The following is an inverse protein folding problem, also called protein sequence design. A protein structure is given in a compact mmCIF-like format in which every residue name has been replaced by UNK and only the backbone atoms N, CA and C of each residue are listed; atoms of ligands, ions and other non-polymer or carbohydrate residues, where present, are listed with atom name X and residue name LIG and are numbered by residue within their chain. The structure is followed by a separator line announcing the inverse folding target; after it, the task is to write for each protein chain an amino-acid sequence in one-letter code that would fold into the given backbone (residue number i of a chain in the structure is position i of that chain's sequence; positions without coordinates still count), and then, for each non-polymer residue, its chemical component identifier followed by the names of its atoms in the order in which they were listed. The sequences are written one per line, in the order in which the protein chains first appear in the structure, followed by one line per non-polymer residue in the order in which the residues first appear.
data_IF_449116478805
#
_entry.id   IF_449116478805
#
_cell.length_a   1.000
_cell.length_b   1.000
_cell.length_c   1.000
_cell.angle_alpha   90.00
_cell.angle_beta   90.00
_cell.angle_gamma   90.00
#
_symmetry.space_group_name_H-M   'P 1'
#
loop_
_entity.id
_entity.type
_entity.pdbx_description
1 polymer ?
#
# COMPACT_ATOMS: atom_id res chain seq x y z
N UNK A 1 -4.38 12.68 3.78
CA UNK A 1 -5.44 11.50 3.75
C UNK A 1 -5.01 10.20 4.63
N UNK A 2 -4.50 9.61 4.75
CA UNK A 2 -4.26 8.25 5.50
C UNK A 2 -4.55 8.33 7.11
N UNK A 3 -3.69 9.70 7.13
CA UNK A 3 -4.13 10.23 9.22
C UNK A 3 -5.54 10.63 9.05
N UNK A 4 -6.42 10.88 8.19
CA UNK A 4 -7.13 11.76 8.40
C UNK A 4 -8.24 9.91 8.96
N UNK A 5 -8.15 9.39 7.62
CA UNK A 5 -8.74 8.00 7.95
C UNK A 5 -8.62 6.98 8.73
N UNK A 6 -7.32 7.43 9.61
CA UNK A 6 -7.21 6.50 11.27
C UNK A 6 -7.75 7.43 11.88
N UNK A 7 -7.91 8.57 12.24
CA UNK A 7 -8.97 9.37 13.03
C UNK A 7 -10.41 8.94 12.44
N UNK A 8 -10.91 8.95 11.90
CA UNK A 8 -12.57 8.71 10.80
C UNK A 8 -12.89 7.48 10.67
N UNK A 9 -11.87 6.09 11.50
CA UNK A 9 -11.70 4.83 11.34
C UNK A 9 -12.33 4.33 10.29
N UNK A 10 -11.73 4.81 9.13
CA UNK A 10 -11.61 4.34 8.21
C UNK A 10 -10.98 2.91 7.20
N UNK A 11 -10.73 2.36 8.00
CA UNK A 11 -10.12 1.09 7.66
C UNK A 11 -10.91 -0.27 8.09
N UNK A 12 -10.33 -1.21 7.98
CA UNK A 12 -10.52 -3.02 8.64
C UNK A 12 -11.40 -3.83 7.55
N UNK A 13 -12.22 -4.70 7.89
CA UNK A 13 -12.78 -5.45 7.29
C UNK A 13 -14.16 -5.17 6.89
N UNK A 14 -14.69 -3.39 6.61
CA UNK A 14 -15.69 -3.19 5.89
C UNK A 14 -14.90 -1.97 5.15
N UNK A 15 -14.23 -1.79 5.10
CA UNK A 15 -13.14 -1.09 3.85
C UNK A 15 -12.07 -1.70 3.08
N UNK A 16 -12.50 -1.20 1.92
CA UNK A 16 -11.04 -1.63 0.74
C UNK A 16 -10.78 -0.67 0.10
N UNK A 17 -9.33 -0.10 0.73
CA UNK A 17 -8.41 1.01 -0.42
C UNK A 17 -7.73 0.28 -1.15
N UNK A 18 -7.93 1.03 -2.51
CA UNK A 18 -7.19 0.35 -3.93
C UNK A 18 -6.20 1.58 -4.05
N UNK A 19 -5.40 1.69 -4.00
CA UNK A 19 -3.85 3.07 -4.30
C UNK A 19 -3.03 2.45 -5.47
N UNK A 20 -2.81 3.61 -6.09
CA UNK A 20 -1.27 3.17 -7.22
C UNK A 20 0.18 2.91 -6.19
N UNK A 21 0.51 1.65 -7.10
CA UNK A 21 2.14 1.25 -6.35
C UNK A 21 2.64 1.57 -6.78
N UNK A 22 3.89 2.42 -6.87
CA UNK A 22 4.69 2.92 -7.37
C UNK A 22 6.29 2.62 -6.98
N UNK A 23 7.02 1.86 -7.78
CA UNK A 23 8.15 1.14 -7.00
C UNK A 23 8.73 2.20 -5.94
N UNK A 24 8.93 3.21 -6.16
CA UNK A 24 9.49 4.46 -5.54
C UNK A 24 9.13 5.01 -4.05
N UNK A 25 7.81 4.11 -4.08
CA UNK A 25 7.05 4.19 -3.10
C UNK A 25 7.06 2.96 -2.00
N UNK A 26 7.63 2.28 -1.87
CA UNK A 26 7.86 0.89 -0.89
C UNK A 26 7.99 1.45 0.60
N UNK A 27 8.44 3.32 0.82
CA UNK A 27 8.29 3.29 2.41
C UNK A 27 7.79 5.03 2.50
N UNK A 28 6.88 5.23 1.85
CA UNK A 28 6.34 6.66 1.62
C UNK A 28 5.62 6.54 2.58
N UNK A 29 5.18 5.98 3.69
CA UNK A 29 4.42 5.86 4.83
C UNK A 29 5.40 6.42 6.39
N UNK A 30 6.91 6.09 6.06
CA UNK A 30 7.92 6.35 7.13
C UNK A 30 8.21 7.96 6.84
N UNK A 31 7.98 8.69 5.96
CA UNK A 31 8.36 10.23 6.01
C UNK A 31 7.58 10.99 7.22
N UNK A 32 8.01 12.01 7.62
CA UNK A 32 7.06 12.46 8.57
C UNK A 32 6.16 13.42 7.76
N UNK A 33 4.72 12.84 9.17
CA UNK A 33 3.38 13.79 8.46
C UNK A 33 2.77 14.06 10.08
N UNK A 34 1.82 14.95 10.13
CA UNK A 34 0.91 14.93 11.52
C UNK A 34 0.46 13.25 11.82
N UNK A 35 0.41 12.87 11.28
CA UNK A 35 0.18 11.17 12.55
C UNK A 35 1.50 10.44 12.77
N UNK A 36 1.32 9.47 13.77
CA UNK A 36 2.13 8.43 14.03
C UNK A 36 2.43 7.43 12.62
N UNK A 37 3.18 6.75 12.66
CA UNK A 37 3.57 6.04 11.72
C UNK A 37 2.54 4.99 11.80
N UNK A 38 2.45 4.69 13.26
CA UNK A 38 1.78 3.19 13.73
C UNK A 38 0.15 3.61 13.24
N UNK A 39 -0.56 4.64 12.81
CA UNK A 39 -1.83 5.16 12.27
C UNK A 39 -1.40 5.18 10.96
N UNK A 40 -0.89 5.42 10.06
CA UNK A 40 -0.64 5.03 9.00
C UNK A 40 -0.70 3.49 8.91
N UNK A 41 0.39 2.34 9.16
CA UNK A 41 0.16 1.37 8.96
C UNK A 41 -1.40 0.55 9.48
N UNK A 42 -1.63 1.19 10.35
CA UNK A 42 -3.48 0.52 10.38
C UNK A 42 -4.22 0.91 9.49
N UNK A 43 -4.05 2.15 9.00
CA UNK A 43 -4.88 1.77 7.76
C UNK A 43 -4.92 1.62 6.30
N UNK A 44 -2.98 1.47 6.04
CA UNK A 44 -2.75 0.78 4.79
C UNK A 44 -2.77 -0.48 4.87
N UNK A 45 -2.85 -1.09 6.02
CA UNK A 45 -2.70 -2.78 6.17
C UNK A 45 -3.74 -3.33 5.52
N UNK A 46 -3.56 -4.01 4.30
CA UNK A 46 -4.84 -5.01 3.50
C UNK A 46 -5.32 -4.04 2.63
N UNK A 47 -4.53 -2.80 1.87
CA UNK A 47 -4.45 -2.34 0.97
C UNK A 47 -4.25 -3.31 -0.73
N UNK A 48 -4.99 -3.00 -1.46
CA UNK A 48 -4.73 -3.55 -2.77
C UNK A 48 -3.82 -1.96 -3.46
N UNK A 49 -2.96 -2.76 -3.69
CA UNK A 49 -1.13 -1.96 -4.64
C UNK A 49 -1.61 -2.52 -6.35
N UNK A 50 -2.15 -1.47 -6.72
CA UNK A 50 -2.27 -2.17 -8.56
C UNK A 50 -1.19 -1.02 -9.21
N UNK A 51 -0.86 -1.92 -10.29
CA UNK A 51 0.61 -1.16 -10.89
C UNK A 51 0.59 -1.60 -12.32
N UNK A 52 1.29 -0.48 -13.50
CA UNK A 52 1.57 -1.23 -14.67
C UNK A 52 2.49 -1.70 -14.90
N UNK A 53 2.60 -2.45 -15.36
CA UNK A 53 4.22 -3.49 -15.24
C UNK A 53 5.06 -2.33 -16.60
N UNK A 54 6.25 -1.78 -16.22
CA UNK A 54 6.94 -1.30 -17.06
C UNK A 54 7.20 -1.88 -18.47
N UNK A 55 6.95 -2.58 -18.82
CA UNK A 55 7.61 -3.74 -19.85
C UNK A 55 6.97 -5.11 -19.74
N UNK A 56 5.88 -5.41 -20.85
CA UNK A 56 6.32 -6.84 -21.25
C UNK A 56 6.47 -7.71 -20.37
N UNK A 57 5.82 -8.26 -19.75
CA UNK A 57 6.74 -9.56 -19.31
C UNK A 57 6.04 -11.27 -20.28
N UNK A 58 6.85 -11.84 -20.87
CA UNK A 58 6.79 -13.19 -21.45
C UNK A 58 5.98 -14.30 -20.60
N UNK A 59 5.33 -15.19 -20.67
CA UNK A 59 4.66 -15.49 -19.56
C UNK A 59 5.18 -16.77 -18.93
N UNK A 60 7.02 -17.12 -18.72
CA UNK A 60 7.64 -17.38 -17.98
C UNK A 60 8.21 -16.80 -16.47
N UNK A 61 7.85 -15.65 -16.80
CA UNK A 61 8.37 -15.33 -15.17
C UNK A 61 7.61 -14.64 -14.48
N UNK A 62 6.36 -15.05 -13.93
CA UNK A 62 5.60 -15.00 -13.56
C UNK A 62 4.69 -16.07 -12.28
N UNK A 63 5.37 -16.47 -11.20
CA UNK A 63 4.81 -16.99 -10.15
C UNK A 63 5.78 -17.36 -8.84
N UNK A 64 5.87 -16.78 -8.07
CA UNK A 64 6.77 -16.99 -6.82
C UNK A 64 8.09 -16.54 -6.97
N UNK A 65 8.15 -15.08 -6.27
CA UNK A 65 9.11 -14.63 -5.51
C UNK A 65 8.70 -14.80 -3.99
N UNK A 66 8.48 -15.68 -3.51
CA UNK A 66 8.27 -15.57 -2.17
C UNK A 66 9.84 -15.36 -1.15
N UNK A 67 9.17 -13.86 -0.69
CA UNK A 67 10.38 -13.15 0.11
C UNK A 67 10.09 -13.74 1.92
N UNK A 68 11.24 -14.64 2.40
CA UNK A 68 11.61 -15.18 3.12
C UNK A 68 11.97 -13.83 4.01
#
# INVERSE_FOLDING_TARGET
MFCQAAREQVYGSRYQWIILGYPSLSTWWNEPTDCSIQEIIRVINGTLQTRLPPLSIDDNEIFFKKSY
#
